data_IF_771096175796
#
_entry.id   IF_771096175796
#
_cell.length_a   1.000
_cell.length_b   1.000
_cell.length_c   1.000
_cell.angle_alpha   90.00
_cell.angle_beta   90.00
_cell.angle_gamma   90.00
#
_symmetry.space_group_name_H-M   'P 1'
#
loop_
_entity.id
_entity.type
_entity.pdbx_description
1 polymer ?
#
# COMPACT_ATOMS: atom_id res chain seq x y z
N UNK A 1 -15.09 5.59 23.85
CA UNK A 1 -13.29 5.83 23.52
C UNK A 1 -12.48 5.17 22.52
N UNK A 2 -12.12 6.57 21.68
CA UNK A 2 -11.06 6.85 20.64
C UNK A 2 -9.61 6.74 21.50
N UNK A 3 -9.02 5.81 21.34
CA UNK A 3 -7.45 5.55 22.17
C UNK A 3 -6.90 6.83 20.98
N UNK A 4 -6.56 7.73 21.86
CA UNK A 4 -5.22 8.72 20.87
C UNK A 4 -4.26 8.00 21.09
N UNK A 5 -3.98 6.51 19.74
CA UNK A 5 -2.35 6.27 19.83
C UNK A 5 -1.79 7.04 18.94
N UNK A 6 -0.56 7.60 19.94
CA UNK A 6 0.33 8.14 19.62
C UNK A 6 1.22 7.55 17.85
N UNK A 7 1.22 8.40 16.83
CA UNK A 7 1.57 7.86 15.29
C UNK A 7 3.32 7.55 16.19
N UNK A 8 3.55 6.46 15.96
CA UNK A 8 4.71 5.62 15.67
C UNK A 8 5.49 6.76 15.03
N UNK A 9 5.26 6.85 13.63
CA UNK A 9 6.05 8.18 12.63
C UNK A 9 5.21 9.10 12.41
N UNK A 10 6.07 10.31 12.55
CA UNK A 10 5.21 11.36 11.51
C UNK A 10 6.16 12.06 10.69
N UNK A 11 5.80 12.19 9.57
CA UNK A 11 6.67 12.33 8.38
C UNK A 11 6.13 13.68 7.52
N UNK A 12 6.86 14.53 6.94
CA UNK A 12 6.33 15.87 6.69
C UNK A 12 7.16 15.69 4.74
N UNK A 13 5.78 15.71 3.68
CA UNK A 13 6.42 16.05 2.46
C UNK A 13 6.39 17.35 1.99
N UNK A 14 7.28 17.74 1.68
CA UNK A 14 6.82 19.32 1.09
C UNK A 14 6.78 19.03 -0.58
N UNK A 15 6.01 19.73 -1.04
CA UNK A 15 5.22 19.57 -2.55
C UNK A 15 6.60 20.43 -3.30
N UNK A 16 6.24 20.37 -4.85
CA UNK A 16 6.80 21.51 -5.81
C UNK A 16 5.91 22.86 -5.61
N UNK A 17 4.55 22.48 -5.20
CA UNK A 17 3.92 23.77 -5.21
C UNK A 17 4.44 24.52 -4.16
N UNK A 18 4.81 24.11 -2.98
CA UNK A 18 5.28 24.61 -1.85
C UNK A 18 4.07 23.78 -0.70
N UNK A 19 3.05 23.27 -0.93
CA UNK A 19 2.10 22.47 -0.01
C UNK A 19 2.69 22.05 1.05
N UNK A 20 2.79 21.58 2.33
CA UNK A 20 3.26 20.25 2.88
C UNK A 20 2.36 19.37 3.16
N UNK A 21 2.08 18.17 3.46
CA UNK A 21 1.39 16.96 3.48
C UNK A 21 2.29 16.54 4.99
N UNK A 22 1.57 16.09 5.86
CA UNK A 22 1.61 15.50 7.25
C UNK A 22 0.94 14.13 6.98
N UNK A 23 2.01 13.16 7.30
CA UNK A 23 1.70 11.54 7.00
C UNK A 23 2.22 11.37 8.71
N UNK A 24 1.22 10.09 9.34
CA UNK A 24 0.84 9.57 10.71
C UNK A 24 1.16 8.64 10.33
N UNK A 25 2.09 7.55 11.07
CA UNK A 25 1.95 5.95 10.60
C UNK A 25 1.91 5.78 11.69
N UNK A 26 0.76 4.42 12.22
CA UNK A 26 0.38 3.85 12.95
C UNK A 26 1.55 2.08 12.68
N UNK A 27 1.75 1.63 13.43
CA UNK A 27 1.87 0.14 13.34
C UNK A 27 1.49 -0.74 13.96
N UNK A 28 0.50 -1.86 13.16
CA UNK A 28 -0.75 -2.79 14.05
C UNK A 28 0.03 -3.71 13.74
N UNK A 29 -0.59 -4.41 15.51
CA UNK A 29 -0.43 -6.25 15.86
C UNK A 29 -0.92 -6.63 15.30
N UNK A 30 -0.60 -8.16 14.65
CA UNK A 30 -1.41 -9.24 14.06
C UNK A 30 -2.66 -9.12 14.36
N UNK A 31 -3.35 -9.27 13.71
CA UNK A 31 -5.43 -9.41 13.79
C UNK A 31 -5.27 -7.90 13.94
N UNK A 32 -5.27 -6.83 14.40
CA UNK A 32 -5.54 -5.93 14.58
C UNK A 32 -6.07 -5.17 13.42
N UNK A 33 -7.54 -4.57 13.64
CA UNK A 33 -8.19 -3.93 12.00
C UNK A 33 -8.93 -2.55 12.82
N UNK A 34 -8.45 -1.68 13.16
CA UNK A 34 -9.36 -0.68 14.03
C UNK A 34 -10.36 -0.23 12.96
N UNK A 35 -11.62 -0.06 14.08
CA UNK A 35 -12.62 0.86 12.79
C UNK A 35 -11.97 2.30 12.12
N UNK A 36 -12.06 2.32 11.04
CA UNK A 36 -11.67 4.07 10.32
C UNK A 36 -12.36 4.10 8.89
N UNK A 37 -12.67 5.46 9.17
CA UNK A 37 -13.54 5.51 7.56
C UNK A 37 -11.78 5.04 6.42
N UNK A 38 -11.99 3.94 6.27
CA UNK A 38 -10.81 3.89 5.15
C UNK A 38 -11.15 4.17 3.69
N UNK A 39 -10.09 5.04 3.52
CA UNK A 39 -10.50 5.50 1.94
C UNK A 39 -9.19 5.36 0.83
N UNK A 40 -8.18 4.34 1.45
CA UNK A 40 -7.67 3.68 0.30
C UNK A 40 -7.02 2.34 0.85
N UNK A 41 -6.58 1.20 0.35
CA UNK A 41 -5.65 0.13 0.96
C UNK A 41 -4.73 -0.31 -0.32
N UNK A 42 -3.42 0.06 -0.23
CA UNK A 42 -2.52 -0.69 -0.70
C UNK A 42 -1.68 -2.25 -0.33
N UNK A 43 -1.44 -2.43 -1.00
CA UNK A 43 -0.48 -3.67 -0.37
C UNK A 43 1.49 -4.01 -0.88
N UNK A 44 1.76 -4.29 -0.13
CA UNK A 44 3.53 -4.92 -0.35
C UNK A 44 2.87 -6.26 -0.42
N UNK A 45 2.85 -6.43 -2.13
CA UNK A 45 2.58 -7.35 -2.55
C UNK A 45 3.78 -8.67 -2.79
N UNK A 46 3.61 -10.10 -2.08
CA UNK A 46 4.39 -10.75 -2.45
C UNK A 46 3.67 -12.05 -3.64
N UNK A 47 4.84 -12.11 -4.61
CA UNK A 47 4.52 -13.03 -5.26
C UNK A 47 5.45 -13.85 -6.00
N UNK A 48 5.72 -15.50 -5.44
CA UNK A 48 6.98 -16.07 -5.83
C UNK A 48 8.22 -15.34 -4.58
N UNK A 49 8.04 -14.84 -3.64
CA UNK A 49 9.63 -14.49 -3.31
C UNK A 49 9.65 -13.14 -3.57
N UNK A 50 9.10 -12.41 -4.56
CA UNK A 50 9.24 -10.80 -5.09
C UNK A 50 8.16 -10.12 -5.01
N UNK A 51 8.62 -8.42 -4.34
CA UNK A 51 7.87 -7.65 -4.11
C UNK A 51 7.56 -7.10 -5.52
N UNK A 52 5.72 -6.79 -5.80
CA UNK A 52 4.86 -6.65 -6.63
C UNK A 52 4.62 -4.79 -6.89
N UNK A 53 5.04 -4.25 -8.04
CA UNK A 53 4.74 -3.09 -7.98
C UNK A 53 3.61 -2.38 -9.28
N UNK A 54 3.52 -1.96 -9.54
CA UNK A 54 2.56 -1.20 -10.87
C UNK A 54 2.62 0.23 -11.43
N UNK A 55 2.95 0.53 -12.60
CA UNK A 55 3.31 1.52 -13.28
C UNK A 55 2.27 2.11 -14.09
N UNK A 56 1.90 3.75 -13.64
CA UNK A 56 0.74 3.83 -14.37
C UNK A 56 1.19 4.39 -15.42
N UNK A 57 0.11 5.25 -16.29
CA UNK A 57 0.34 5.37 -17.51
C UNK A 57 1.51 6.69 -17.64
N UNK A 58 1.46 7.33 -16.37
CA UNK A 58 2.48 8.64 -16.60
C UNK A 58 3.89 8.71 -16.08
N UNK A 59 4.20 6.77 -15.84
CA UNK A 59 5.32 6.62 -15.58
C UNK A 59 5.91 6.37 -14.28
N UNK A 60 4.56 6.97 -13.36
CA UNK A 60 4.50 6.79 -11.50
C UNK A 60 4.49 4.89 -11.29
N UNK A 61 5.48 4.49 -10.44
CA UNK A 61 5.27 3.61 -9.71
C UNK A 61 4.51 3.48 -8.50
N UNK A 62 3.77 3.01 -8.06
CA UNK A 62 3.53 2.40 -6.92
C UNK A 62 3.10 0.77 -6.56
N UNK A 63 2.47 0.81 -5.56
CA UNK A 63 2.05 -0.18 -4.71
C UNK A 63 0.93 -0.62 -5.07
N UNK A 64 0.51 -1.79 -5.37
CA UNK A 64 -0.89 -2.47 -6.01
C UNK A 64 -2.13 -2.21 -4.84
N UNK A 65 -3.27 -1.59 -5.50
CA UNK A 65 -4.22 -1.08 -4.65
C UNK A 65 -5.03 0.30 -4.94
N UNK A 66 -5.59 0.66 -3.90
CA UNK A 66 -6.58 1.79 -4.67
C UNK A 66 -7.69 2.43 -3.93
N UNK A 67 -8.67 3.21 -3.90
CA UNK A 67 -9.86 3.75 -3.13
C UNK A 67 -10.64 2.34 -2.90
N UNK A 68 -10.92 2.77 -1.55
CA UNK A 68 -12.22 1.55 -0.79
C UNK A 68 -13.70 2.62 -1.57
N UNK A 69 -14.50 1.89 -2.17
CA UNK A 69 -15.52 2.60 -2.77
C UNK A 69 -16.93 2.11 -1.54
N UNK A 70 -17.65 3.09 -2.20
CA UNK A 70 -18.99 3.23 -1.16
C UNK A 70 -19.77 1.93 -1.04
N UNK A 71 -19.69 1.33 0.34
CA UNK A 71 -20.22 0.04 1.00
C UNK A 71 -19.38 -1.44 0.21
N UNK A 72 -17.99 -1.27 -0.01
CA UNK A 72 -16.86 -1.47 -0.01
C UNK A 72 -16.24 -1.96 1.73
N UNK A 73 -15.99 -2.95 1.26
CA UNK A 73 -14.75 -3.36 2.63
C UNK A 73 -13.68 -3.45 2.06
N UNK A 74 -12.92 -3.04 2.85
CA UNK A 74 -11.16 -2.80 2.65
C UNK A 74 -10.85 -4.29 2.30
N UNK A 75 -11.30 -5.57 2.69
CA UNK A 75 -11.21 -6.77 2.01
C UNK A 75 -11.08 -6.81 0.17
N UNK A 76 -12.36 -6.05 0.53
CA UNK A 76 -13.28 -6.40 -1.16
C UNK A 76 -12.59 -5.22 -2.37
N UNK A 77 -12.39 -4.13 -1.83
CA UNK A 77 -11.60 -2.95 -2.25
C UNK A 77 -10.22 -4.03 -2.60
N UNK A 78 -9.48 -4.50 -1.65
CA UNK A 78 -7.98 -5.34 -1.93
C UNK A 78 -8.38 -6.06 -3.09
N UNK A 79 -9.00 -7.39 -2.56
CA UNK A 79 -9.15 -8.18 -3.98
C UNK A 79 -9.57 -7.30 -5.44
N UNK A 80 -10.54 -6.24 -5.34
CA UNK A 80 -10.78 -6.12 -6.90
C UNK A 80 -9.44 -5.31 -7.19
N UNK A 81 -8.70 -4.61 -6.74
CA UNK A 81 -7.83 -3.50 -6.91
C UNK A 81 -6.31 -4.31 -7.45
N UNK A 82 -6.01 -5.20 -6.56
CA UNK A 82 -5.31 -6.06 -7.18
C UNK A 82 -5.16 -6.84 -8.46
N UNK A 83 -7.14 -7.55 -8.69
CA UNK A 83 -7.25 -8.21 -9.80
C UNK A 83 -7.11 -7.47 -11.27
N UNK A 84 -7.76 -5.80 -11.03
CA UNK A 84 -7.74 -4.89 -12.13
C UNK A 84 -6.10 -4.43 -12.18
N UNK A 85 -5.73 -4.34 -11.41
CA UNK A 85 -3.90 -3.37 -11.57
C UNK A 85 -3.00 -4.82 -11.52
N UNK A 86 -3.30 -6.19 -11.42
CA UNK A 86 -2.19 -7.24 -11.72
C UNK A 86 -2.40 -7.97 -12.36
N UNK A 87 -3.85 -8.59 -12.54
CA UNK A 87 -4.27 -9.87 -12.97
C UNK A 87 -4.68 -10.68 -11.92
N UNK A 88 -3.68 -10.65 -11.06
CA UNK A 88 -3.64 -11.44 -10.01
C UNK A 88 -4.90 -12.03 -8.74
N UNK A 89 -4.34 -12.25 -7.83
CA UNK A 89 -5.38 -13.06 -7.15
C UNK A 89 -4.99 -12.92 -5.29
N UNK A 90 -5.52 -12.30 -4.53
CA UNK A 90 -5.36 -12.39 -3.48
C UNK A 90 -5.05 -13.79 -2.68
N UNK A 91 -4.42 -14.41 -2.32
CA UNK A 91 -4.31 -15.77 -1.67
C UNK A 91 -4.45 -15.75 -0.02
N UNK A 92 -3.98 -14.65 0.42
CA UNK A 92 -3.44 -14.01 2.05
C UNK A 92 -3.24 -13.03 2.16
N UNK A 93 -3.60 -12.42 3.27
CA UNK A 93 -3.59 -10.99 3.23
C UNK A 93 -3.46 -10.59 4.75
N UNK A 94 -2.97 -9.72 5.31
CA UNK A 94 -3.08 -9.03 6.53
C UNK A 94 -2.55 -7.60 7.29
N UNK A 95 -3.10 -6.87 7.95
CA UNK A 95 -2.55 -5.46 8.34
C UNK A 95 -1.53 -5.22 9.02
N UNK A 96 -0.62 -4.35 8.01
CA UNK A 96 0.61 -4.24 8.48
C UNK A 96 0.54 -2.73 9.48
N UNK A 97 -0.01 -1.97 9.09
CA UNK A 97 -0.28 -0.53 9.63
C UNK A 97 -1.22 0.74 9.02
N UNK A 98 -1.57 1.62 9.52
CA UNK A 98 -1.76 2.46 8.44
C UNK A 98 -1.49 3.91 8.22
N UNK A 99 -1.42 4.70 7.43
CA UNK A 99 -1.17 5.97 7.36
C UNK A 99 -2.12 6.94 7.63
N UNK A 100 -2.19 8.33 8.22
CA UNK A 100 -2.97 9.46 8.31
C UNK A 100 -2.46 10.29 7.42
N UNK A 101 -3.00 10.38 6.24
CA UNK A 101 -2.79 12.00 5.48
C UNK A 101 -3.76 13.11 5.79
N UNK A 102 -2.92 13.93 6.64
CA UNK A 102 -3.26 15.50 6.63
C UNK A 102 -3.10 16.71 5.85
N UNK A 103 -4.31 16.68 5.17
CA UNK A 103 -3.87 17.70 3.94
C UNK A 103 -4.33 19.30 4.41
N UNK A 104 -3.41 20.21 3.96
CA UNK A 104 -3.40 21.78 4.71
C UNK A 104 -4.52 22.11 4.43
N UNK A 105 -5.75 21.64 4.08
CA UNK A 105 -7.34 22.25 4.54
C UNK A 105 -7.61 21.26 5.91
N UNK A 106 -7.09 20.30 6.41
CA UNK A 106 -7.47 19.88 7.32
C UNK A 106 -8.09 18.61 7.29
N UNK A 107 -8.43 18.41 5.71
CA UNK A 107 -9.06 16.65 5.13
C UNK A 107 -7.86 15.73 6.12
N UNK A 108 -8.67 14.70 6.50
CA UNK A 108 -7.91 13.34 6.99
C UNK A 108 -8.15 12.54 5.91
N UNK A 109 -7.15 11.78 5.11
CA UNK A 109 -7.19 10.63 4.43
C UNK A 109 -6.69 9.27 5.58
N UNK A 110 -7.35 8.29 5.66
CA UNK A 110 -6.54 6.63 6.21
C UNK A 110 -6.57 5.90 5.21
N UNK A 111 -5.14 5.56 5.16
CA UNK A 111 -4.76 4.67 4.24
C UNK A 111 -4.24 3.16 4.44
N UNK A 112 -4.85 2.11 4.61
CA UNK A 112 -4.66 0.81 5.56
C UNK A 112 -3.03 0.40 4.15
N UNK A 113 -2.33 0.02 5.30
CA UNK A 113 -1.15 -0.96 4.35
C UNK A 113 -1.35 -2.41 4.73
N UNK A 114 -1.31 -3.10 3.92
CA UNK A 114 -1.31 -4.54 4.28
C UNK A 114 0.12 -5.19 3.53
N UNK A 115 0.26 -6.38 4.26
CA UNK A 115 0.89 -7.62 3.10
C UNK A 115 0.06 -8.44 2.71
N UNK A 116 0.55 -8.85 1.54
CA UNK A 116 -0.62 -9.88 0.56
C UNK A 116 0.33 -10.61 -0.23
N UNK A 117 0.03 -11.70 -0.33
CA UNK A 117 0.50 -12.85 -0.93
C UNK A 117 -0.28 -13.37 -2.38
N UNK A 118 -0.04 -13.07 -3.17
CA UNK A 118 -0.83 -13.16 -4.70
C UNK A 118 -0.20 -14.27 -5.51
N UNK A 119 -0.92 -14.92 -6.32
CA UNK A 119 -0.85 -15.67 -7.23
C UNK A 119 -1.31 -15.46 -8.31
N UNK A 120 -1.08 -15.91 -9.68
CA UNK A 120 -1.01 -16.01 -11.38
C UNK A 120 -1.19 -14.18 -12.07
N UNK A 121 -0.24 -13.74 -10.98
CA UNK A 121 -0.48 -11.97 -11.47
C UNK A 121 0.45 -12.04 -13.13
N UNK A 122 -0.17 -10.65 -13.96
CA UNK A 122 0.23 -11.32 -15.62
C UNK A 122 1.00 -10.15 -15.86
N UNK A 123 2.21 -10.09 -16.49
CA UNK A 123 2.93 -8.95 -16.70
C UNK A 123 2.20 -7.67 -17.47
N UNK A 124 1.28 -7.59 -18.43
CA UNK A 124 0.60 -6.80 -18.98
C UNK A 124 -0.66 -6.94 -18.28
N UNK A 125 -1.49 -5.94 -17.76
CA UNK A 125 -2.73 -5.43 -16.99
C UNK A 125 -3.06 -4.17 -17.68
N UNK A 126 -4.44 -4.41 -18.29
CA UNK A 126 -5.13 -3.30 -19.04
C UNK A 126 -6.32 -3.23 -17.85
N UNK A 127 -6.20 -2.48 -16.85
CA UNK A 127 -7.24 -2.08 -16.05
C UNK A 127 -8.21 -1.54 -16.35
N UNK A 128 -9.75 -1.59 -15.98
CA UNK A 128 -10.71 -1.23 -16.52
C UNK A 128 -10.50 0.25 -16.44
N UNK A 129 -9.78 1.05 -16.41
CA UNK A 129 -9.89 2.68 -16.45
C UNK A 129 -8.34 2.88 -17.32
N UNK A 130 -7.46 1.85 -17.86
CA UNK A 130 -6.44 2.30 -18.88
C UNK A 130 -5.27 2.83 -17.90
N UNK A 131 -5.39 2.65 -16.50
CA UNK A 131 -4.74 3.37 -15.47
C UNK A 131 -3.18 2.78 -15.12
N UNK A 132 -3.25 1.58 -15.55
CA UNK A 132 -1.78 0.66 -15.32
C UNK A 132 -1.49 0.08 -16.42
N UNK A 133 -0.07 0.56 -17.13
CA UNK A 133 0.64 0.19 -18.41
C UNK A 133 1.50 -1.25 -17.75
N UNK A 134 2.15 -1.12 -16.59
CA UNK A 134 2.67 -2.28 -16.20
C UNK A 134 2.76 -3.13 -14.63
N UNK A 135 2.78 -4.22 -14.52
CA UNK A 135 3.32 -5.00 -13.08
C UNK A 135 4.71 -5.25 -13.25
N UNK A 136 5.37 -4.57 -12.54
CA UNK A 136 6.81 -5.09 -12.05
C UNK A 136 7.21 -5.75 -10.78
N UNK A 137 7.85 -6.94 -11.05
CA UNK A 137 8.62 -7.68 -9.84
C UNK A 137 10.00 -7.62 -9.58
N UNK A 138 10.19 -7.40 -8.63
CA UNK A 138 11.74 -7.43 -7.99
C UNK A 138 11.77 -7.53 -6.85
N UNK A 139 12.99 -8.30 -6.09
CA UNK A 139 13.28 -8.05 -4.70
C UNK A 139 12.53 -6.90 -3.54
N UNK A 140 12.48 -7.31 -2.32
CA UNK A 140 11.72 -6.35 -1.72
C UNK A 140 12.86 -5.86 -1.19
N UNK A 141 14.09 -5.78 -1.25
CA UNK A 141 15.28 -4.61 -0.97
C UNK A 141 15.39 -3.66 -2.39
N UNK A 142 14.98 -3.92 -3.20
CA UNK A 142 14.81 -3.30 -4.71
C UNK A 142 13.71 -1.79 -4.46
N UNK A 143 12.68 -2.64 -3.94
CA UNK A 143 11.09 -2.20 -3.87
C UNK A 143 11.21 -0.39 -3.80
N UNK A 144 11.95 0.12 -2.75
CA UNK A 144 11.79 1.25 -2.04
C UNK A 144 12.57 2.01 -3.08
N UNK A 145 13.60 1.45 -4.15
CA UNK A 145 14.09 2.76 -4.80
C UNK A 145 13.58 2.41 -6.16
N UNK A 146 12.64 1.57 -6.48
CA UNK A 146 11.99 1.54 -7.54
C UNK A 146 10.36 2.44 -7.23
N UNK A 147 9.49 2.42 -6.56
CA UNK A 147 8.44 2.85 -6.16
C UNK A 147 9.16 4.42 -5.68
N UNK A 148 10.25 4.84 -5.17
CA UNK A 148 10.77 6.42 -5.63
C UNK A 148 9.73 7.38 -4.07
N UNK A 149 9.44 6.64 -3.20
CA UNK A 149 9.48 7.12 -2.02
C UNK A 149 9.58 6.60 -0.63
N UNK A 150 11.05 7.15 -0.89
CA UNK A 150 12.42 6.64 0.26
C UNK A 150 11.87 7.52 1.28
N UNK A 151 11.32 7.03 2.73
CA UNK A 151 11.29 7.76 3.72
C UNK A 151 11.11 6.75 4.67
N UNK A 152 11.05 7.25 6.28
CA UNK A 152 10.52 6.71 7.59
C UNK A 152 9.71 5.76 7.60
N UNK A 153 8.67 6.24 6.89
CA UNK A 153 7.51 5.17 7.10
C UNK A 153 7.14 3.93 5.94
N UNK A 154 7.97 4.21 4.84
CA UNK A 154 7.86 3.17 3.47
C UNK A 154 9.56 2.13 3.96
N UNK A 155 10.96 3.13 4.67
CA UNK A 155 11.30 2.01 5.16
C UNK A 155 10.90 0.82 6.65
N UNK A 156 9.76 1.66 7.11
CA UNK A 156 9.14 0.86 8.42
C UNK A 156 8.60 -0.32 7.41
N UNK A 157 7.56 -0.04 6.71
CA UNK A 157 6.62 -1.00 6.09
C UNK A 157 7.75 -1.88 5.59
N UNK A 158 8.82 -2.02 5.23
CA UNK A 158 9.34 -2.97 4.21
C UNK A 158 10.05 -3.97 5.46
N UNK A 159 10.74 -3.03 6.85
CA UNK A 159 10.81 -3.87 8.08
C UNK A 159 10.30 -5.10 8.36
N UNK A 160 8.47 -4.63 8.42
CA UNK A 160 7.31 -5.41 9.04
C UNK A 160 7.29 -6.48 8.11
N UNK A 161 7.45 -6.56 6.95
CA UNK A 161 7.48 -7.80 5.84
C UNK A 161 8.22 -8.31 5.68
N UNK A 162 9.78 -7.63 6.13
CA UNK A 162 10.70 -8.76 5.43
C UNK A 162 10.88 -9.93 5.66
N UNK A 163 10.59 -10.96 6.72
CA UNK A 163 10.43 -12.04 7.38
C UNK A 163 9.81 -13.15 6.67
N UNK A 164 9.00 -12.37 6.58
CA UNK A 164 7.17 -12.45 4.74
C UNK A 164 7.84 -13.08 3.57
N UNK A 165 9.18 -11.90 2.91
CA UNK A 165 9.32 -12.65 1.61
C UNK A 165 10.86 -13.68 1.91
N UNK A 166 11.15 -13.79 2.79
CA UNK A 166 12.72 -14.82 3.20
C UNK A 166 11.38 -16.03 3.91
N UNK A 167 11.09 -16.74 1.69
CA UNK A 167 10.28 -17.70 2.14
C UNK A 167 10.68 -19.21 3.67
N UNK A 168 10.40 -19.73 4.40
CA UNK A 168 10.60 -20.79 4.73
C UNK A 168 11.17 -21.85 3.45
N UNK A 169 13.34 -21.87 3.66
CA UNK A 169 13.69 -22.67 2.54
C UNK A 169 13.37 -24.09 3.01
#
# INVERSE_FOLDING_TARGET
>A
MTMNIRPEITYYERRPDGQVRRYLWHTLQQGQLPQHPWHQVHAIANYRGKAVLVELENGKINLPGGHVEAGETVAQALHREIAEETGGRVLFWEPIGYQVRIKQDGRIHYQLRVYAELADIKPHTIDYDNTITRTHTMLLGDMLQTWGWQNQISQRMVELVRQKFCGEA
#
